data_IF_803130832962
#
_entry.id   IF_803130832962
#
_cell.length_a   1.000
_cell.length_b   1.000
_cell.length_c   1.000
_cell.angle_alpha   90.00
_cell.angle_beta   90.00
_cell.angle_gamma   90.00
#
_symmetry.space_group_name_H-M   'P 1'
#
loop_
_entity.id
_entity.type
_entity.pdbx_description
1 polymer ?
#
# COMPACT_ATOMS: atom_id res chain seq x y z
N UNK A 1 -23.64 26.21 -20.39
CA UNK A 1 -23.17 26.18 -18.88
C UNK A 1 -22.22 24.95 -18.37
N UNK A 2 -21.01 25.43 -18.04
CA UNK A 2 -20.35 24.17 -17.61
C UNK A 2 -21.13 23.21 -17.00
N UNK A 3 -20.92 22.12 -17.30
CA UNK A 3 -20.04 21.08 -15.96
C UNK A 3 -19.03 20.37 -16.18
N UNK A 4 -17.50 21.41 -15.52
CA UNK A 4 -16.93 20.52 -15.38
C UNK A 4 -16.75 19.28 -14.62
N UNK A 5 -16.68 18.18 -15.19
CA UNK A 5 -16.09 16.69 -14.37
C UNK A 5 -15.30 17.06 -12.96
N UNK A 6 -16.30 17.45 -12.18
CA UNK A 6 -15.87 17.46 -11.08
C UNK A 6 -14.57 16.49 -10.88
N UNK A 7 -13.67 16.00 -11.11
CA UNK A 7 -12.69 14.92 -11.24
C UNK A 7 -12.57 14.25 -9.81
N UNK A 8 -13.01 13.66 -9.23
CA UNK A 8 -12.79 13.22 -7.96
C UNK A 8 -12.07 12.69 -7.94
N UNK A 9 -11.06 12.42 -7.92
CA UNK A 9 -9.18 11.87 -8.03
C UNK A 9 -10.23 10.38 -8.09
N UNK A 10 -9.80 9.35 -8.55
CA UNK A 10 -10.51 7.80 -8.86
C UNK A 10 -9.33 6.77 -8.24
N UNK A 11 -7.92 7.13 -8.24
CA UNK A 11 -6.63 6.48 -7.41
C UNK A 11 -6.32 7.76 -6.16
N UNK A 12 -5.63 7.04 -5.47
CA UNK A 12 -4.61 7.26 -4.23
C UNK A 12 -3.11 6.88 -4.62
N UNK A 13 -2.10 7.78 -3.52
CA UNK A 13 -1.23 7.39 -3.66
C UNK A 13 -0.95 6.70 -2.34
N UNK A 14 -0.13 5.05 -2.22
CA UNK A 14 -0.11 4.26 -1.31
C UNK A 14 1.50 4.32 -1.03
N UNK A 15 1.65 5.35 0.44
CA UNK A 15 3.24 5.25 0.28
C UNK A 15 3.58 4.11 1.48
N UNK A 16 5.06 3.05 1.05
CA UNK A 16 4.78 2.19 2.62
C UNK A 16 6.25 2.78 3.49
N UNK A 17 6.06 3.32 4.35
CA UNK A 17 6.87 3.60 5.42
C UNK A 17 7.98 2.81 5.80
N UNK A 18 7.84 1.82 5.99
CA UNK A 18 8.86 0.54 6.45
C UNK A 18 8.61 -1.09 6.17
N UNK A 19 8.93 -1.65 6.54
CA UNK A 19 9.16 -3.44 5.68
C UNK A 19 9.85 -3.61 4.84
N UNK A 20 9.01 -4.88 3.90
CA UNK A 20 9.70 -5.68 2.75
C UNK A 20 9.58 -4.19 1.41
N UNK A 21 8.80 -3.15 1.48
CA UNK A 21 8.48 -2.08 0.71
C UNK A 21 8.95 -0.54 1.15
N UNK A 22 9.76 -0.50 1.76
CA UNK A 22 9.92 0.83 2.33
C UNK A 22 10.08 1.89 1.42
N UNK A 23 9.36 2.87 1.34
CA UNK A 23 10.34 3.55 0.16
C UNK A 23 9.65 3.70 -1.11
N UNK A 24 8.88 2.33 -1.14
CA UNK A 24 8.31 2.53 -2.45
C UNK A 24 6.25 2.78 -2.60
N UNK A 25 5.90 3.23 -4.05
CA UNK A 25 4.44 4.14 -3.78
C UNK A 25 4.10 3.33 -4.49
N UNK A 26 2.65 2.83 -4.61
CA UNK A 26 1.85 2.37 -5.72
C UNK A 26 0.54 3.21 -5.67
N UNK A 27 -0.19 3.15 -6.55
CA UNK A 27 -1.25 3.75 -7.15
C UNK A 27 -2.88 2.71 -7.22
N UNK A 28 -3.79 3.60 -6.02
CA UNK A 28 -5.07 2.64 -6.10
C UNK A 28 -6.03 3.20 -6.10
N UNK A 29 -7.00 2.43 -6.04
CA UNK A 29 -8.35 3.07 -6.62
C UNK A 29 -9.29 3.12 -5.43
N UNK A 30 -9.81 4.22 -5.14
CA UNK A 30 -10.90 4.47 -4.26
C UNK A 30 -12.12 4.27 -4.58
N UNK A 31 -12.61 3.43 -3.38
CA UNK A 31 -13.75 2.49 -3.58
C UNK A 31 -14.46 3.30 -2.72
N UNK A 32 -16.02 4.15 -3.51
CA UNK A 32 -16.56 4.59 -3.07
C UNK A 32 -15.74 5.87 -2.34
N UNK A 33 -14.80 6.72 -3.07
CA UNK A 33 -14.13 7.81 -2.88
C UNK A 33 -13.05 7.48 -1.49
N UNK A 34 -13.59 6.38 -0.74
CA UNK A 34 -12.18 5.97 0.72
C UNK A 34 -11.11 5.17 -0.31
N UNK A 35 -10.32 5.18 0.60
CA UNK A 35 -9.02 4.26 0.35
C UNK A 35 -9.19 3.38 1.53
N UNK A 36 -8.79 1.91 1.68
CA UNK A 36 -8.52 1.30 2.23
C UNK A 36 -8.08 1.25 3.32
N UNK A 37 -8.13 0.88 4.53
CA UNK A 37 -7.40 1.30 5.93
C UNK A 37 -6.34 0.05 6.30
N UNK A 38 -6.50 -1.00 5.61
CA UNK A 38 -5.32 -2.46 5.40
C UNK A 38 -5.42 -2.83 3.55
N UNK A 39 -4.22 -3.17 3.78
CA UNK A 39 -4.35 -3.54 1.87
C UNK A 39 -2.70 -4.71 2.71
N UNK A 40 -2.91 -5.47 1.04
CA UNK A 40 -1.90 -6.48 0.73
C UNK A 40 -0.96 -6.11 0.02
N UNK A 41 0.00 -6.72 -0.31
CA UNK A 41 1.00 -6.79 -1.19
C UNK A 41 1.18 -7.97 -1.63
N UNK A 42 1.36 -8.35 -2.59
CA UNK A 42 2.28 -9.82 -3.34
C UNK A 42 3.51 -9.26 -3.91
N UNK A 43 5.05 -9.82 -3.40
CA UNK A 43 6.68 -9.24 -3.93
C UNK A 43 6.90 -10.55 -3.34
N UNK A 44 7.91 -10.89 -4.26
CA UNK A 44 8.90 -12.01 -4.65
C UNK A 44 10.49 -12.19 -2.92
N UNK A 45 10.46 -12.71 -2.57
CA UNK A 45 11.51 -12.44 -1.27
C UNK A 45 12.01 -13.80 -1.69
N UNK A 46 13.48 -13.41 -1.66
CA UNK A 46 14.33 -15.31 -2.10
C UNK A 46 13.97 -15.93 -3.23
N UNK A 47 12.83 -15.75 -3.85
CA UNK A 47 12.94 -16.10 -5.15
C UNK A 47 11.71 -16.76 -4.66
N UNK A 48 10.55 -17.02 -3.55
CA UNK A 48 9.39 -17.51 -3.20
C UNK A 48 8.09 -16.13 -3.08
N UNK A 49 6.98 -16.24 -3.74
CA UNK A 49 5.98 -15.34 -3.62
C UNK A 49 5.60 -15.21 -2.17
N UNK A 50 5.66 -13.98 -1.79
CA UNK A 50 5.15 -13.36 -0.11
C UNK A 50 3.90 -12.64 -0.40
N UNK A 51 3.39 -12.68 0.84
CA UNK A 51 1.95 -12.04 0.82
C UNK A 51 2.87 -11.34 2.10
N UNK A 52 2.79 -9.49 2.12
CA UNK A 52 2.97 -8.61 2.93
C UNK A 52 1.56 -7.96 2.97
N UNK A 53 1.74 -7.66 4.65
CA UNK A 53 0.18 -7.00 5.34
C UNK A 53 0.30 -5.70 5.49
N UNK A 54 -0.08 -4.64 5.50
CA UNK A 54 -0.16 -3.09 5.95
C UNK A 54 -1.30 -1.95 6.39
N UNK A 55 -1.33 -1.61 7.44
CA UNK A 55 -2.06 -0.77 7.75
C UNK A 55 -1.81 0.76 7.94
N UNK A 56 -3.17 1.71 7.57
CA UNK A 56 -3.23 2.81 7.43
C UNK A 56 -2.55 2.87 8.68
N UNK A 57 -1.45 4.79 8.28
CA UNK A 57 -1.60 5.50 9.51
C UNK A 57 -1.36 6.68 9.46
N UNK A 58 -1.39 7.39 8.43
CA UNK A 58 -1.47 8.53 7.93
C UNK A 58 -2.08 9.32 6.55
N UNK A 59 -3.08 9.95 6.44
CA UNK A 59 -3.64 10.21 5.15
C UNK A 59 -3.56 11.65 5.09
N UNK A 60 -2.81 12.32 3.91
CA UNK A 60 -2.76 13.55 3.37
C UNK A 60 -3.13 13.65 2.11
N UNK A 61 -3.37 15.41 1.93
CA UNK A 61 -3.67 15.51 0.58
C UNK A 61 -2.77 16.45 0.10
N UNK A 62 -1.72 16.21 -0.88
CA UNK A 62 -1.18 17.07 -1.43
C UNK A 62 -1.58 17.45 -3.06
N UNK A 63 -1.84 18.68 -3.22
CA UNK A 63 -2.30 19.78 -4.54
C UNK A 63 -3.32 18.55 -5.41
N UNK A 64 -4.43 18.08 -4.39
CA UNK A 64 -5.31 17.34 -4.86
C UNK A 64 -5.20 15.71 -5.21
N UNK A 65 -3.89 15.39 -5.22
CA UNK A 65 -4.00 14.09 -4.70
C UNK A 65 -3.80 13.41 -3.33
N UNK A 66 -4.47 12.55 -3.06
CA UNK A 66 -4.54 11.88 -1.69
C UNK A 66 -3.27 10.85 -2.02
N UNK A 67 -2.73 10.89 -0.93
CA UNK A 67 -1.58 10.19 -0.52
C UNK A 67 -1.92 9.65 0.87
N UNK A 68 -2.03 8.54 1.10
CA UNK A 68 -2.24 7.68 2.65
C UNK A 68 -0.93 6.21 2.48
N UNK A 69 -0.32 6.72 3.55
CA UNK A 69 0.62 5.53 4.75
C UNK A 69 0.56 4.59 5.44
N UNK A 70 1.43 4.03 5.11
CA UNK A 70 0.66 2.13 5.41
C UNK A 70 2.00 1.59 6.31
N UNK A 71 1.92 1.05 7.20
CA UNK A 71 2.75 0.77 8.26
C UNK A 71 3.17 -0.77 8.14
N UNK A 72 4.02 -1.16 8.39
CA UNK A 72 4.06 -3.41 7.81
C UNK A 72 3.18 -3.71 8.93
N UNK A 73 2.43 -4.74 8.68
CA UNK A 73 1.98 -5.63 10.29
C UNK A 73 2.86 -7.03 9.77
N UNK A 74 4.07 -6.91 10.61
CA UNK A 74 4.70 -8.47 10.29
C UNK A 74 3.72 -9.59 10.73
N UNK A 75 3.10 -9.51 11.73
CA UNK A 75 2.48 -10.43 12.73
C UNK A 75 1.44 -11.22 11.87
N UNK A 76 1.12 -10.46 10.86
CA UNK A 76 -0.12 -10.85 9.77
C UNK A 76 0.59 -11.69 8.81
N UNK A 77 1.95 -11.33 7.81
CA UNK A 77 2.31 -11.25 7.47
C UNK A 77 3.21 -12.76 7.12
N UNK A 78 3.62 -13.05 5.58
CA UNK A 78 4.75 -13.75 5.19
C UNK A 78 5.91 -13.27 5.86
N UNK A 79 6.83 -14.12 6.24
CA UNK A 79 8.01 -14.25 6.51
C UNK A 79 9.35 -14.00 5.74
N UNK A 80 9.95 -12.86 5.78
CA UNK A 80 11.26 -11.94 5.44
C UNK A 80 12.26 -12.63 5.14
N UNK A 81 12.81 -13.36 5.66
CA UNK A 81 13.84 -13.83 6.00
C UNK A 81 13.19 -15.90 6.21
N UNK A 82 13.39 -16.61 4.65
CA UNK A 82 13.70 -17.78 4.95
C UNK A 82 14.60 -18.42 5.46
N UNK A 83 14.60 -18.91 6.51
CA UNK A 83 15.91 -19.54 6.87
C UNK A 83 15.56 -21.00 6.65
N UNK A 84 16.24 -21.30 5.40
CA UNK A 84 16.23 -22.61 4.94
C UNK A 84 17.45 -23.46 5.85
N UNK A 85 16.96 -23.84 6.37
CA UNK A 85 17.75 -24.99 7.35
C UNK A 85 18.53 -26.05 6.12
N UNK A 86 19.70 -25.93 6.15
CA UNK A 86 20.28 -26.84 5.52
C UNK A 86 20.25 -28.23 5.74
N UNK A 87 19.13 -28.89 5.51
CA UNK A 87 18.91 -30.66 5.29
C UNK A 87 20.64 -31.36 5.96
#
# INVERSE_FOLDING_TARGET
>A
MSNPDSETPTLYIAEFIDGPLEGQIDSRALVRGKHASRISMVAAVAGLESVFWYDEVDERDLNGQRRVRYAFDQSESDPVDTEVEPL
#
